data_IF_697410677904
#
_entry.id   IF_697410677904
#
_cell.length_a   1.000
_cell.length_b   1.000
_cell.length_c   1.000
_cell.angle_alpha   90.00
_cell.angle_beta   90.00
_cell.angle_gamma   90.00
#
_symmetry.space_group_name_H-M   'P 1'
#
loop_
_entity.id
_entity.type
_entity.pdbx_description
1 polymer ?
#
# COMPACT_ATOMS: atom_id res chain seq x y z
N UNK A 1 -2.71 -14.32 34.57
CA UNK A 1 -3.36 -12.95 33.91
C UNK A 1 -2.12 -12.68 32.80
N UNK A 2 -2.62 -13.34 31.92
CA UNK A 2 -1.68 -13.14 31.04
C UNK A 2 -1.49 -11.64 29.88
N UNK A 3 -0.46 -11.22 30.41
CA UNK A 3 -0.04 -9.63 29.61
C UNK A 3 0.96 -10.27 28.51
N UNK A 4 0.25 -11.23 27.50
CA UNK A 4 0.79 -11.72 25.72
C UNK A 4 0.72 -10.99 25.32
N UNK A 5 2.03 -10.38 24.99
CA UNK A 5 2.52 -9.56 23.88
C UNK A 5 1.05 -8.43 22.95
N UNK A 6 1.04 -7.93 23.16
CA UNK A 6 -0.06 -6.49 22.52
C UNK A 6 0.81 -5.88 21.40
N UNK A 7 0.51 -6.90 20.14
CA UNK A 7 1.20 -6.18 18.82
C UNK A 7 0.73 -4.59 18.72
N UNK A 8 1.19 -3.94 18.95
CA UNK A 8 0.94 -2.34 18.37
C UNK A 8 0.63 -2.39 16.99
N UNK A 9 1.01 -3.04 16.41
CA UNK A 9 0.98 -3.03 15.13
C UNK A 9 -0.20 -3.51 14.75
N UNK A 10 -0.97 -4.56 15.46
CA UNK A 10 -2.50 -5.11 15.06
C UNK A 10 -3.53 -3.78 14.76
N UNK A 11 -4.05 -3.86 13.50
CA UNK A 11 -4.86 -3.11 12.74
C UNK A 11 -6.90 -3.68 13.87
N UNK A 12 -7.21 -3.17 13.52
CA UNK A 12 -8.97 -3.48 14.14
C UNK A 12 -9.60 -4.15 13.09
N UNK A 13 -10.84 -4.71 12.94
CA UNK A 13 -11.86 -5.23 11.90
C UNK A 13 -11.94 -4.43 11.20
N UNK A 14 -11.52 -3.39 11.09
CA UNK A 14 -11.95 -2.21 9.62
C UNK A 14 -10.33 -2.04 9.06
N UNK A 15 -9.42 -2.58 9.58
CA UNK A 15 -7.90 -2.33 9.68
C UNK A 15 -7.26 -0.94 9.85
N UNK A 16 -7.78 -0.39 11.06
CA UNK A 16 -7.40 0.79 11.68
C UNK A 16 -6.63 0.36 12.81
N UNK A 17 -5.57 0.97 13.03
CA UNK A 17 -4.23 0.67 13.57
C UNK A 17 -4.62 1.82 14.75
N UNK A 18 -4.13 1.69 16.20
CA UNK A 18 -4.10 2.86 16.98
C UNK A 18 -3.49 4.08 16.67
N UNK A 19 -2.95 4.54 15.36
CA UNK A 19 -2.25 5.77 14.95
C UNK A 19 -3.46 6.21 14.01
N UNK A 20 -4.37 5.94 13.35
CA UNK A 20 -5.48 6.23 12.89
C UNK A 20 -6.12 6.85 14.04
N UNK A 21 -6.29 6.33 14.80
CA UNK A 21 -7.32 6.75 16.29
C UNK A 21 -6.54 7.83 16.88
N UNK A 22 -5.50 7.87 17.36
CA UNK A 22 -4.92 9.41 17.85
C UNK A 22 -4.16 10.33 16.85
N UNK A 23 -4.72 10.44 15.38
CA UNK A 23 -4.88 11.20 14.49
C UNK A 23 -5.92 11.43 14.23
N UNK A 24 -6.76 11.21 14.40
CA UNK A 24 -8.25 10.99 14.18
C UNK A 24 -8.52 12.08 15.97
N UNK A 25 -8.31 11.84 16.75
CA UNK A 25 -8.42 12.80 17.66
C UNK A 25 -7.18 13.94 18.23
N UNK A 26 -6.59 14.18 17.14
CA UNK A 26 -5.56 15.29 16.99
C UNK A 26 -4.71 14.85 18.45
N UNK A 27 -3.99 13.80 18.97
CA UNK A 27 -3.18 13.86 20.09
C UNK A 27 -1.64 14.00 19.67
N UNK A 28 -1.13 14.60 19.44
CA UNK A 28 0.40 14.59 18.92
C UNK A 28 1.15 13.70 20.09
N UNK A 29 1.22 13.61 21.38
CA UNK A 29 2.33 13.02 22.33
C UNK A 29 2.13 11.73 21.97
N UNK A 30 0.39 11.02 21.80
CA UNK A 30 0.01 9.62 21.17
C UNK A 30 1.05 9.43 19.98
N UNK A 31 0.34 10.05 19.32
CA UNK A 31 1.06 10.04 17.78
C UNK A 31 2.72 9.71 17.76
N UNK A 32 3.56 10.81 19.01
CA UNK A 32 5.18 10.55 19.07
C UNK A 32 5.06 9.57 19.62
N UNK A 33 4.42 9.11 20.76
CA UNK A 33 4.90 8.01 21.55
C UNK A 33 4.63 6.60 20.51
N UNK A 34 3.50 6.27 19.56
CA UNK A 34 3.69 5.19 18.63
C UNK A 34 4.70 5.09 17.82
N UNK A 35 4.85 6.86 17.59
CA UNK A 35 5.97 6.35 15.99
C UNK A 35 7.66 5.84 16.72
N UNK A 36 8.18 7.18 18.06
CA UNK A 36 9.22 6.70 18.20
C UNK A 36 9.80 5.21 19.55
N UNK A 37 8.36 4.91 19.82
CA UNK A 37 8.29 4.16 21.35
C UNK A 37 8.30 2.45 20.67
N UNK A 38 7.09 2.57 19.92
CA UNK A 38 6.61 1.49 19.28
C UNK A 38 6.88 0.82 17.96
N UNK A 39 7.58 1.98 17.33
CA UNK A 39 8.09 1.49 15.96
C UNK A 39 6.80 1.00 14.57
N UNK A 40 5.62 1.66 15.02
CA UNK A 40 4.24 1.67 14.20
C UNK A 40 4.70 1.68 12.69
N UNK A 41 3.93 1.35 11.94
CA UNK A 41 4.23 1.57 10.56
C UNK A 41 3.30 2.98 10.39
N UNK A 42 4.09 4.08 9.50
CA UNK A 42 3.29 5.54 10.03
C UNK A 42 2.66 5.69 8.68
N UNK A 43 2.54 4.93 7.79
CA UNK A 43 1.55 5.01 6.59
C UNK A 43 0.62 3.73 6.28
N UNK A 44 -0.12 3.16 7.22
CA UNK A 44 -0.78 1.79 7.17
C UNK A 44 -2.47 2.80 6.54
N UNK A 45 -2.83 1.81 6.04
CA UNK A 45 -3.88 1.52 5.19
C UNK A 45 -5.06 1.14 5.72
N UNK A 46 -5.92 1.67 6.03
CA UNK A 46 -7.51 1.16 6.43
C UNK A 46 -8.06 0.50 5.54
N UNK A 47 -9.27 0.14 5.64
CA UNK A 47 -10.40 -1.26 4.66
C UNK A 47 -10.61 0.43 3.24
N UNK A 48 -10.70 1.45 3.70
CA UNK A 48 -11.07 2.39 3.01
C UNK A 48 -9.86 3.06 2.19
N UNK A 49 -8.59 2.57 2.15
CA UNK A 49 -7.34 3.08 1.93
C UNK A 49 -7.04 4.33 2.61
N UNK A 50 -7.98 4.83 3.69
CA UNK A 50 -7.49 6.11 4.09
C UNK A 50 -5.45 5.43 5.08
N UNK A 51 -5.03 6.86 5.42
CA UNK A 51 -4.10 6.48 6.22
C UNK A 51 -4.35 7.43 6.95
N UNK A 52 -3.54 7.70 8.56
CA UNK A 52 -3.80 8.33 9.90
C UNK A 52 -3.37 9.85 8.99
N UNK A 53 -2.44 10.40 8.12
CA UNK A 53 -2.10 11.17 7.90
C UNK A 53 -3.59 12.34 7.31
N UNK A 54 -4.33 11.13 6.39
CA UNK A 54 -5.62 11.52 5.44
C UNK A 54 -6.53 11.98 6.59
N UNK A 55 -6.51 11.14 7.90
CA UNK A 55 -7.36 11.24 9.18
C UNK A 55 -7.29 12.49 9.76
N UNK A 56 -6.28 12.85 9.81
CA UNK A 56 -5.69 14.03 10.62
C UNK A 56 -6.26 15.06 9.69
N UNK A 57 -5.96 15.34 8.76
CA UNK A 57 -6.18 16.20 7.26
C UNK A 57 -7.57 16.42 7.26
N UNK A 58 -8.36 15.25 7.74
CA UNK A 58 -9.97 14.98 7.73
C UNK A 58 -10.56 16.38 8.66
N UNK A 59 -9.81 15.84 10.09
CA UNK A 59 -10.44 16.24 11.25
C UNK A 59 -9.71 17.55 11.10
N UNK A 60 -8.60 18.37 10.54
CA UNK A 60 -7.91 20.03 10.43
C UNK A 60 -7.13 19.63 11.50
N UNK A 61 -6.49 18.37 12.21
CA UNK A 61 -5.51 18.94 13.05
C UNK A 61 -4.20 18.52 11.90
N UNK A 62 -3.85 20.12 11.61
CA UNK A 62 -1.74 20.03 11.17
C UNK A 62 -1.09 20.25 11.65
N UNK A 63 -1.00 20.31 13.41
CA UNK A 63 -0.20 19.85 14.36
C UNK A 63 0.30 18.18 13.78
N UNK A 64 -0.66 17.65 13.93
CA UNK A 64 0.30 15.79 13.65
C UNK A 64 -0.15 15.67 12.26
N UNK A 65 -0.69 16.38 11.24
CA UNK A 65 -0.52 15.97 9.75
C UNK A 65 0.95 16.52 9.52
N UNK A 66 1.43 17.93 10.15
CA UNK A 66 3.12 18.19 9.94
C UNK A 66 3.95 17.33 10.13
N UNK A 67 3.71 16.64 11.71
CA UNK A 67 4.61 16.32 12.39
C UNK A 67 4.88 14.31 11.37
N UNK A 68 3.55 14.00 11.05
CA UNK A 68 3.25 12.56 9.98
C UNK A 68 3.92 12.97 9.00
N UNK A 69 4.09 13.92 8.15
CA UNK A 69 4.39 14.40 7.07
C UNK A 69 6.68 14.70 7.41
N UNK A 70 6.77 14.80 8.27
CA UNK A 70 8.38 15.79 8.78
C UNK A 70 8.50 13.86 9.00
N UNK A 71 7.78 13.01 9.50
CA UNK A 71 8.17 11.40 9.97
C UNK A 71 8.38 10.93 8.80
N UNK A 72 7.31 11.26 8.18
CA UNK A 72 7.61 10.13 6.64
C UNK A 72 8.60 10.38 5.91
N UNK A 73 9.39 12.08 5.79
CA UNK A 73 10.45 12.46 5.13
C UNK A 73 11.60 11.93 5.81
N UNK A 74 11.50 12.24 7.20
CA UNK A 74 13.15 11.53 8.01
C UNK A 74 12.84 10.27 7.41
N UNK A 75 11.92 9.37 7.29
CA UNK A 75 12.02 7.51 7.17
C UNK A 75 12.76 7.65 5.88
N UNK A 76 12.30 8.53 4.76
CA UNK A 76 13.12 8.23 3.54
C UNK A 76 14.62 9.01 3.39
N UNK A 77 15.11 9.49 4.29
CA UNK A 77 16.19 10.27 4.21
C UNK A 77 17.03 9.19 4.72
N UNK A 78 16.58 7.66 5.15
CA UNK A 78 17.68 6.52 5.12
C UNK A 78 17.52 5.86 3.15
N UNK A 79 18.63 5.92 2.89
CA UNK A 79 18.98 5.63 1.34
C UNK A 79 17.63 4.62 0.95
N UNK A 80 16.98 4.65 0.30
CA UNK A 80 15.66 3.79 -0.49
C UNK A 80 16.14 2.44 -1.05
N UNK A 81 15.30 1.93 -0.76
CA UNK A 81 15.26 0.33 -1.29
C UNK A 81 14.24 1.22 -2.41
N UNK A 82 15.21 0.94 -3.76
CA UNK A 82 14.41 1.45 -4.64
C UNK A 82 12.27 0.57 -5.14
N UNK A 83 11.57 1.47 -5.14
CA UNK A 83 10.72 1.10 -5.53
C UNK A 83 10.82 0.23 -6.87
N UNK A 84 9.99 -0.85 -7.28
CA UNK A 84 10.14 -1.39 -8.40
C UNK A 84 9.40 -0.43 -9.11
N UNK A 85 10.04 -0.19 -10.76
CA UNK A 85 9.01 0.09 -11.37
C UNK A 85 7.71 -0.76 -11.88
N UNK A 86 6.62 -0.38 -11.62
CA UNK A 86 5.43 -1.44 -12.72
C UNK A 86 5.70 -0.86 -14.06
N UNK A 87 6.48 -1.02 -14.51
CA UNK A 87 6.49 -0.83 -15.89
C UNK A 87 5.53 -2.05 -16.29
N UNK A 88 4.29 -1.84 -16.29
CA UNK A 88 3.09 -3.24 -16.73
C UNK A 88 2.25 -2.27 -18.46
N UNK A 89 3.65 -1.96 -19.01
CA UNK A 89 3.55 -2.04 -20.87
C UNK A 89 4.45 -3.30 -21.04
N UNK A 90 3.76 -4.14 -20.84
CA UNK A 90 3.95 -5.21 -22.35
C UNK A 90 3.02 -5.36 -23.18
N UNK A 91 3.56 -4.62 -24.45
CA UNK A 91 2.92 -5.65 -25.50
C UNK A 91 3.60 -6.54 -25.99
N UNK A 92 2.76 -8.05 -25.90
CA UNK A 92 3.69 -9.19 -26.94
C UNK A 92 1.97 -9.97 -26.97
N UNK A 93 1.40 -10.31 -27.93
CA UNK A 93 1.27 -10.34 -29.50
C UNK A 93 2.08 -12.02 -28.83
N UNK A 94 0.99 -12.67 -28.58
CA UNK A 94 0.57 -14.12 -29.11
C UNK A 94 -0.48 -14.40 -29.80
N UNK A 95 -0.98 -14.64 -30.89
CA UNK A 95 -1.93 -15.37 -31.80
C UNK A 95 -1.39 -15.92 -32.85
N UNK A 96 -1.34 -17.42 -32.92
CA UNK A 96 -1.63 -18.57 -33.92
C UNK A 96 -0.69 -18.27 -35.07
N UNK A 97 0.51 -19.21 -35.01
CA UNK A 97 0.94 -19.28 -36.57
C UNK A 97 0.76 -20.93 -36.38
N UNK A 98 -0.35 -20.93 -38.04
CA UNK A 98 -0.77 -22.24 -38.46
C UNK A 98 -1.64 -22.52 -39.16
N UNK A 99 -0.94 -22.42 -40.42
CA UNK A 99 -1.16 -23.48 -42.17
C UNK A 99 -2.30 -24.40 -42.19
N UNK A 100 -3.26 -24.28 -43.25
CA UNK A 100 -3.77 -25.39 -43.56
C UNK A 100 -4.03 -24.79 -44.94
N UNK A 101 -3.20 -25.56 -45.72
CA UNK A 101 -3.46 -25.76 -47.16
C UNK A 101 -5.08 -26.59 -47.63
N UNK A 102 -5.16 -25.19 -49.22
CA UNK A 102 -6.40 -26.16 -50.26
C UNK A 102 -5.10 -26.16 -51.27
N UNK A 103 -4.65 -27.39 -51.57
CA UNK A 103 -4.46 -28.03 -52.82
C UNK A 103 -5.33 -28.79 -53.26
N UNK A 104 -6.48 -28.60 -54.33
CA UNK A 104 -7.18 -29.27 -55.07
C UNK A 104 -6.71 -30.26 -56.40
N UNK A 105 -5.48 -31.30 -55.89
CA UNK A 105 -5.12 -31.55 -57.50
C UNK A 105 -6.33 -32.26 -58.22
N UNK A 106 -6.27 -32.30 -59.23
CA UNK A 106 -7.19 -32.83 -60.66
C UNK A 106 -6.96 -34.04 -60.39
N UNK A 107 -7.64 -35.02 -60.56
CA UNK A 107 -7.75 -36.39 -61.57
C UNK A 107 -9.07 -37.26 -61.47
N UNK A 108 -10.17 -36.81 -62.37
CA UNK A 108 -11.03 -38.24 -61.84
C UNK A 108 -10.60 -39.49 -62.64
N UNK A 109 -10.19 -41.02 -62.44
CA UNK A 109 -10.40 -41.97 -63.01
C UNK A 109 -11.58 -42.55 -64.08
N UNK A 110 -11.41 -42.49 -64.79
CA UNK A 110 -12.54 -43.78 -65.59
C UNK A 110 -12.11 -43.19 -66.98
#
# INVERSE_FOLDING_TARGET
>A
MALSGVDMGQSDYDGRTALHVAAAEGHLDTVVFLLEKCDVIHDPKDRWKHTPLDDAVRFRYTTVADYLRAFALKKQRQPPPEKPRKDSTCSSKDNGNGSSDPSPSSSPRR
#
